data_IF_995634695541
#
_entry.id   IF_995634695541
#
_cell.length_a   1.000
_cell.length_b   1.000
_cell.length_c   1.000
_cell.angle_alpha   90.00
_cell.angle_beta   90.00
_cell.angle_gamma   90.00
#
_symmetry.space_group_name_H-M   'P 1'
#
loop_
_entity.id
_entity.type
_entity.pdbx_description
1 polymer ?
#
# COMPACT_ATOMS: atom_id res chain seq x y z
N UNK A 1 -1.44 8.10 -11.46
CA UNK A 1 -0.11 8.16 -10.75
C UNK A 1 -0.30 6.52 -10.22
N UNK A 2 -0.87 5.63 -10.03
CA UNK A 2 -0.20 4.45 -9.63
C UNK A 2 0.06 3.73 -10.60
N UNK A 3 -0.66 3.64 -11.65
CA UNK A 3 0.03 2.81 -12.95
C UNK A 3 1.35 2.90 -13.52
N UNK A 4 2.10 4.36 -13.14
CA UNK A 4 3.43 4.54 -13.40
C UNK A 4 4.66 3.91 -12.74
N UNK A 5 3.94 3.85 -11.19
CA UNK A 5 4.85 3.45 -10.20
C UNK A 5 4.63 1.88 -9.94
N UNK A 6 6.22 1.44 -9.62
CA UNK A 6 5.96 0.23 -9.06
C UNK A 6 5.43 -0.38 -7.76
N UNK A 7 5.52 0.70 -6.98
CA UNK A 7 4.60 0.73 -5.91
C UNK A 7 3.62 1.98 -5.37
N UNK A 8 2.18 2.61 -4.45
CA UNK A 8 1.96 3.57 -4.24
C UNK A 8 2.11 3.19 -2.27
N UNK A 9 2.75 4.67 -2.09
CA UNK A 9 2.70 4.46 -0.47
C UNK A 9 1.63 5.43 0.18
N UNK A 10 0.97 4.94 0.70
CA UNK A 10 -0.11 6.28 1.83
C UNK A 10 0.35 6.42 2.83
N UNK A 11 0.62 7.10 3.00
CA UNK A 11 1.49 7.97 4.03
C UNK A 11 0.19 8.33 5.28
N UNK A 12 -0.69 9.33 4.84
CA UNK A 12 -2.09 9.61 5.78
C UNK A 12 -3.22 9.77 4.60
N UNK A 13 -4.13 9.20 5.13
CA UNK A 13 -5.40 9.62 4.63
C UNK A 13 -6.76 9.59 5.55
N UNK A 14 -8.09 10.61 5.70
CA UNK A 14 -8.83 10.64 6.47
C UNK A 14 -10.05 9.53 5.66
N UNK A 15 -10.83 8.73 6.56
CA UNK A 15 -12.03 7.77 5.95
C UNK A 15 -12.63 8.11 4.92
N UNK A 16 -12.84 9.45 4.27
CA UNK A 16 -13.58 9.84 3.16
C UNK A 16 -12.38 10.23 1.96
N UNK A 17 -11.05 10.17 2.24
CA UNK A 17 -10.16 10.54 1.65
C UNK A 17 -9.89 9.85 -0.44
N UNK A 18 -10.01 11.06 -0.91
CA UNK A 18 -9.67 11.05 -2.31
C UNK A 18 -8.83 10.02 -2.64
N UNK A 19 -7.65 10.34 -1.63
CA UNK A 19 -6.43 8.84 -1.79
C UNK A 19 -6.71 7.77 -2.17
N UNK A 20 -8.00 7.70 -1.57
CA UNK A 20 -8.76 5.76 -1.37
C UNK A 20 -8.68 5.43 -3.12
N UNK A 21 -9.21 6.24 -3.33
CA UNK A 21 -9.83 5.55 -5.39
C UNK A 21 -8.17 5.35 -6.15
N UNK A 22 -7.29 6.35 -5.37
CA UNK A 22 -5.78 5.54 -6.22
C UNK A 22 -5.15 4.47 -5.74
N UNK A 23 -5.55 4.33 -4.37
CA UNK A 23 -5.41 3.10 -3.52
C UNK A 23 -6.53 1.81 -4.02
N UNK A 24 -6.84 2.27 -4.24
CA UNK A 24 -7.94 1.03 -4.89
C UNK A 24 -7.38 0.74 -6.21
N UNK A 25 -7.73 1.69 -7.15
CA UNK A 25 -6.76 1.40 -8.31
C UNK A 25 -5.74 1.05 -8.38
N UNK A 26 -4.22 1.19 -7.80
CA UNK A 26 -3.31 0.39 -7.59
C UNK A 26 -3.56 -1.06 -7.52
N UNK A 27 -4.13 -1.21 -6.07
CA UNK A 27 -4.74 -3.05 -5.90
C UNK A 27 -5.54 -3.72 -7.59
N UNK A 28 -5.83 -2.66 -7.75
CA UNK A 28 -6.87 -3.30 -9.49
C UNK A 28 -5.96 -3.49 -10.46
N UNK A 29 -5.01 -2.88 -10.59
CA UNK A 29 -3.65 -2.84 -11.67
C UNK A 29 -3.07 -3.76 -11.27
N UNK A 30 -3.04 -4.43 -10.07
CA UNK A 30 -1.85 -5.32 -9.61
C UNK A 30 -0.75 -4.81 -9.15
N UNK A 31 -0.86 -3.22 -8.09
CA UNK A 31 0.26 -2.79 -8.45
C UNK A 31 0.04 -3.04 -6.79
N UNK A 32 1.69 -2.96 -5.74
CA UNK A 32 1.65 -2.77 -4.89
C UNK A 32 1.19 -1.73 -3.52
N UNK A 33 0.54 -2.23 -2.50
CA UNK A 33 -0.45 -1.09 -2.18
C UNK A 33 0.44 -0.96 -0.59
N UNK A 34 1.51 0.51 -0.28
CA UNK A 34 1.73 0.19 1.22
C UNK A 34 1.17 1.04 1.75
N UNK A 35 0.77 0.82 3.29
CA UNK A 35 0.35 2.19 4.23
C UNK A 35 1.05 2.19 5.19
N UNK A 36 1.40 3.44 5.68
CA UNK A 36 2.30 3.24 6.96
C UNK A 36 1.72 3.17 8.30
N UNK A 37 2.16 2.21 8.94
CA UNK A 37 1.62 2.21 10.42
C UNK A 37 1.05 3.16 11.44
N UNK A 38 1.94 4.28 11.24
CA UNK A 38 0.34 5.54 11.61
C UNK A 38 -1.03 5.60 11.55
N UNK A 39 -1.56 5.14 10.50
CA UNK A 39 -2.80 5.07 9.63
C UNK A 39 -3.39 3.60 10.44
N UNK A 40 -2.56 2.47 10.97
CA UNK A 40 -3.74 1.38 11.59
C UNK A 40 -3.57 1.73 12.99
N UNK A 41 -2.98 3.02 13.83
CA UNK A 41 -2.94 3.66 15.02
C UNK A 41 -4.08 4.23 15.05
N UNK A 42 -4.57 4.47 14.01
CA UNK A 42 -6.09 5.37 14.15
C UNK A 42 -7.16 4.82 14.32
N UNK A 43 -7.97 4.76 15.38
CA UNK A 43 -8.99 3.84 15.30
C UNK A 43 -10.34 4.29 14.78
N UNK A 44 -10.72 5.62 14.50
CA UNK A 44 -11.59 5.60 13.28
C UNK A 44 -11.43 5.42 11.88
N UNK A 45 -10.31 4.68 11.25
CA UNK A 45 -10.18 4.35 9.98
C UNK A 45 -10.34 2.76 10.06
N UNK A 46 -11.46 2.58 9.10
CA UNK A 46 -11.56 1.51 8.50
C UNK A 46 -10.76 0.61 7.34
N UNK A 47 -9.80 1.95 6.70
CA UNK A 47 -9.73 1.62 5.12
C UNK A 47 -8.57 0.53 5.38
N UNK A 48 -7.39 0.92 6.60
CA UNK A 48 -6.44 0.54 6.35
C UNK A 48 -6.08 -1.23 6.70
N UNK A 49 -6.96 -1.41 7.51
CA UNK A 49 -7.26 -2.86 7.45
C UNK A 49 -8.15 -3.72 6.62
N UNK A 50 -9.10 -2.99 5.99
CA UNK A 50 -9.64 -3.54 4.80
C UNK A 50 -8.83 -3.53 3.84
N UNK A 51 -8.15 -3.24 3.35
CA UNK A 51 -6.64 -3.29 1.79
C UNK A 51 -5.72 -3.77 2.39
N UNK A 52 -5.87 -4.42 3.57
CA UNK A 52 -4.38 -5.32 3.73
C UNK A 52 -5.13 -6.64 3.80
N UNK A 53 -6.40 -6.89 3.84
CA UNK A 53 -7.02 -7.84 3.65
C UNK A 53 -7.17 -8.46 1.86
N UNK A 54 -7.19 -7.06 1.18
CA UNK A 54 -6.97 -6.74 -0.11
C UNK A 54 -5.88 -7.05 -0.93
N UNK A 55 -4.53 -7.34 0.21
CA UNK A 55 -2.94 -7.56 0.08
C UNK A 55 -2.20 -6.41 -0.03
N UNK A 56 -2.89 -4.87 0.26
CA UNK A 56 -1.76 -4.22 0.52
C UNK A 56 -1.17 -4.10 1.74
N UNK A 57 0.18 -3.71 1.93
CA UNK A 57 1.27 -4.51 3.00
C UNK A 57 1.84 -3.14 3.84
N UNK A 58 0.91 -3.18 5.07
CA UNK A 58 1.34 -2.15 6.59
C UNK A 58 3.08 -2.73 6.07
N UNK A 59 3.34 -0.93 6.41
CA UNK A 59 5.13 -0.54 6.58
C UNK A 59 5.31 0.19 7.93
N UNK A 60 6.82 -0.38 8.39
CA UNK A 60 7.37 1.10 9.87
C UNK A 60 8.24 1.68 9.45
N UNK A 61 9.04 0.97 8.54
CA UNK A 61 10.30 1.28 8.21
C UNK A 61 10.53 1.77 6.92
N UNK A 62 11.83 2.19 6.45
CA UNK A 62 12.04 1.96 5.16
C UNK A 62 12.61 0.81 4.88
N UNK A 63 13.26 -0.18 5.89
CA UNK A 63 13.32 -1.33 5.21
C UNK A 63 12.46 -2.21 4.84
N UNK A 64 11.01 -2.04 5.21
CA UNK A 64 9.75 -2.60 4.57
C UNK A 64 9.79 -2.19 3.67
N UNK A 65 9.73 -1.21 3.12
CA UNK A 65 9.96 -0.44 1.60
C UNK A 65 10.39 -1.50 0.68
N UNK A 66 12.53 -1.40 0.84
CA UNK A 66 12.82 -2.10 0.03
C UNK A 66 12.34 -3.77 0.18
N UNK A 67 12.21 -3.94 0.92
CA UNK A 67 11.90 -5.25 1.20
C UNK A 67 10.78 -5.84 0.32
N UNK A 68 9.58 -4.91 0.35
CA UNK A 68 8.51 -5.24 -0.71
C UNK A 68 8.56 -5.07 -1.99
N UNK A 69 9.06 -4.36 -2.32
CA UNK A 69 10.19 -3.81 -3.61
C UNK A 69 10.82 -4.88 -4.23
N UNK A 70 11.98 -5.94 -3.26
CA UNK A 70 12.72 -6.69 -4.21
C UNK A 70 12.29 -7.85 -3.91
N UNK A 71 10.73 -8.11 -3.20
CA UNK A 71 10.17 -9.69 -3.63
C UNK A 71 9.88 -9.49 -5.33
N UNK A 72 9.87 -8.51 -5.77
CA UNK A 72 9.66 -8.43 -7.39
C UNK A 72 10.90 -8.64 -8.40
N UNK A 73 12.41 -8.72 -7.91
CA UNK A 73 13.09 -9.22 -8.49
C UNK A 73 13.55 -11.14 -8.67
N UNK A 74 12.92 -11.64 -7.10
CA UNK A 74 12.99 -13.13 -7.38
C UNK A 74 11.87 -13.43 -8.34
N UNK A 75 10.48 -13.23 -8.45
CA UNK A 75 9.55 -13.93 -9.53
C UNK A 75 9.89 -13.46 -11.02
N UNK A 76 10.94 -12.72 -11.10
CA UNK A 76 10.72 -12.93 -12.91
C UNK A 76 12.70 -13.65 -13.13
N UNK A 77 13.01 -14.30 -12.16
CA UNK A 77 14.67 -15.29 -12.26
C UNK A 77 14.28 -16.66 -13.06
N UNK A 78 12.87 -17.08 -13.30
CA UNK A 78 12.48 -18.74 -13.52
C UNK A 78 11.80 -18.91 -15.22
#
# INVERSE_FOLDING_TARGET
MSALTEATIIVEAGETSGTLTQARAALYQGRKLMILDSCFNRPELTWPARFVEQGAIRIKTLDDIWHALDQNAASTAN
#
